data_IF_795145532254
#
_entry.id   IF_795145532254
#
_cell.length_a   1.000
_cell.length_b   1.000
_cell.length_c   1.000
_cell.angle_alpha   90.00
_cell.angle_beta   90.00
_cell.angle_gamma   90.00
#
_symmetry.space_group_name_H-M   'P 1'
#
loop_
_entity.id
_entity.type
_entity.pdbx_description
1 polymer ?
#
# COMPACT_ATOMS: atom_id res chain seq x y z
N UNK A 1 11.45 49.73 -41.44
CA UNK A 1 11.07 50.11 -40.01
C UNK A 1 10.81 48.17 -39.19
N UNK A 2 11.90 48.22 -38.72
CA UNK A 2 12.24 46.75 -38.41
C UNK A 2 10.79 46.19 -37.43
N UNK A 3 9.98 45.00 -37.69
CA UNK A 3 8.77 44.32 -36.80
C UNK A 3 10.54 43.61 -36.24
N UNK A 4 10.39 43.62 -34.85
CA UNK A 4 10.95 42.87 -34.31
C UNK A 4 10.47 41.51 -33.40
N UNK A 5 11.08 40.62 -33.18
CA UNK A 5 11.36 39.54 -33.15
C UNK A 5 10.53 38.93 -31.70
N UNK A 6 9.75 38.74 -31.69
CA UNK A 6 8.69 38.61 -30.20
C UNK A 6 9.02 37.12 -30.00
N UNK A 7 10.61 36.83 -29.13
CA UNK A 7 10.94 35.69 -28.67
C UNK A 7 9.91 35.07 -27.69
N UNK A 8 8.91 34.56 -27.76
CA UNK A 8 8.30 33.67 -27.10
C UNK A 8 8.51 33.79 -25.31
N UNK A 9 7.72 34.81 -24.71
CA UNK A 9 8.41 34.61 -23.28
C UNK A 9 7.24 33.67 -22.80
N UNK A 10 7.89 32.31 -22.39
CA UNK A 10 7.52 31.12 -22.27
C UNK A 10 7.33 31.62 -20.78
N UNK A 11 6.42 31.34 -19.44
CA UNK A 11 6.47 32.19 -18.05
C UNK A 11 7.08 30.88 -17.81
N UNK A 12 8.17 31.14 -16.97
CA UNK A 12 9.11 30.10 -16.45
C UNK A 12 8.67 29.24 -15.18
N UNK A 13 7.45 29.98 -14.56
CA UNK A 13 7.22 29.53 -13.23
C UNK A 13 6.10 28.17 -13.84
N UNK A 14 5.02 28.28 -14.47
CA UNK A 14 4.78 26.64 -15.33
C UNK A 14 5.44 25.69 -15.87
N UNK A 15 6.49 26.31 -16.21
CA UNK A 15 8.05 25.14 -16.92
C UNK A 15 8.57 24.98 -15.80
N UNK A 16 8.78 25.87 -15.17
CA UNK A 16 9.54 25.07 -13.23
C UNK A 16 8.64 23.96 -12.66
N UNK A 17 7.57 24.17 -12.44
CA UNK A 17 6.62 23.67 -11.97
C UNK A 17 6.15 22.25 -12.74
N UNK A 18 5.94 22.26 -13.94
CA UNK A 18 5.74 21.00 -14.87
C UNK A 18 7.29 19.87 -14.66
N UNK A 19 8.34 20.67 -14.94
CA UNK A 19 9.73 20.03 -14.49
C UNK A 19 9.43 19.21 -13.59
N UNK A 20 9.26 20.06 -12.62
CA UNK A 20 9.32 19.66 -10.91
C UNK A 20 7.93 18.44 -10.65
N UNK A 21 7.13 18.64 -11.12
CA UNK A 21 6.28 17.47 -11.46
C UNK A 21 6.92 16.32 -12.48
N UNK A 22 7.25 16.40 -13.31
CA UNK A 22 7.67 15.49 -14.09
C UNK A 22 9.08 14.55 -13.38
N UNK A 23 9.87 15.59 -12.41
CA UNK A 23 11.14 14.42 -11.89
C UNK A 23 10.44 14.04 -11.11
N UNK A 24 9.32 14.73 -10.01
CA UNK A 24 8.92 13.48 -8.70
C UNK A 24 8.06 12.71 -9.80
N UNK A 25 7.39 12.57 -11.12
CA UNK A 25 6.68 11.51 -11.61
C UNK A 25 7.65 10.45 -11.60
N UNK A 26 9.08 10.41 -11.89
CA UNK A 26 10.11 9.86 -12.36
C UNK A 26 10.90 8.77 -10.73
N UNK A 27 10.80 9.59 -9.52
CA UNK A 27 11.17 9.29 -8.65
C UNK A 27 9.64 8.40 -7.66
N UNK A 28 8.69 8.81 -8.16
CA UNK A 28 7.58 8.27 -7.34
C UNK A 28 7.56 7.28 -7.89
N UNK A 29 7.41 6.56 -9.16
CA UNK A 29 7.55 5.73 -9.96
C UNK A 29 8.71 4.42 -9.69
N UNK A 30 9.93 5.36 -9.84
CA UNK A 30 10.74 4.48 -8.96
C UNK A 30 10.65 3.73 -7.04
N UNK A 31 10.03 4.94 -6.60
CA UNK A 31 9.70 4.19 -5.41
C UNK A 31 8.85 3.18 -4.80
N UNK A 32 7.89 2.91 -5.92
CA UNK A 32 7.43 1.74 -5.67
C UNK A 32 8.01 0.67 -5.30
N UNK A 33 9.00 0.57 -6.25
CA UNK A 33 9.70 -0.62 -5.87
C UNK A 33 10.82 -0.96 -5.01
N UNK A 34 10.77 0.25 -3.87
CA UNK A 34 11.53 0.60 -2.51
C UNK A 34 11.02 -0.31 -1.31
N UNK A 35 11.81 -0.82 -1.16
CA UNK A 35 11.65 -1.58 0.52
C UNK A 35 12.56 -1.30 1.63
N UNK A 36 12.02 -1.17 3.28
CA UNK A 36 11.99 -1.16 3.97
C UNK A 36 13.77 -1.20 3.96
N UNK A 37 14.29 0.68 4.01
CA UNK A 37 15.77 0.25 4.24
C UNK A 37 16.97 0.87 2.74
N UNK A 38 15.58 0.87 1.63
CA UNK A 38 16.08 1.61 0.52
C UNK A 38 16.30 3.26 0.73
N UNK A 39 16.57 3.96 -0.03
CA UNK A 39 16.54 5.29 -0.40
C UNK A 39 15.37 6.03 -0.58
N UNK A 40 14.29 5.16 -1.54
CA UNK A 40 13.77 5.88 -1.84
C UNK A 40 12.29 5.24 -1.02
N UNK A 41 12.38 4.53 0.17
CA UNK A 41 11.54 4.06 0.65
C UNK A 41 10.40 4.86 1.80
N UNK A 42 10.86 6.10 2.10
CA UNK A 42 10.35 7.26 2.82
C UNK A 42 9.52 8.02 1.66
N UNK A 43 9.67 8.09 0.59
CA UNK A 43 8.55 8.50 -0.67
C UNK A 43 7.62 7.82 -1.04
N UNK A 44 8.40 6.53 -0.94
CA UNK A 44 7.16 5.30 -0.94
C UNK A 44 5.62 5.46 0.16
N UNK A 45 6.19 5.33 1.12
CA UNK A 45 5.20 5.84 2.49
C UNK A 45 4.94 6.89 2.34
N UNK A 46 5.03 7.71 1.88
CA UNK A 46 4.47 9.59 1.85
C UNK A 46 3.64 9.13 0.43
N UNK A 47 4.13 8.56 -0.32
CA UNK A 47 2.84 8.46 -1.80
C UNK A 47 1.86 7.94 -1.53
N UNK A 48 1.84 6.47 -0.28
CA UNK A 48 0.95 5.70 -0.08
C UNK A 48 -0.04 6.11 1.01
N UNK A 49 0.54 7.47 1.85
CA UNK A 49 -0.72 8.47 2.67
C UNK A 49 -1.20 9.14 2.05
N UNK A 50 -0.48 9.80 0.98
CA UNK A 50 -1.30 10.54 0.31
C UNK A 50 -2.68 10.04 -0.30
N UNK A 51 -2.05 8.81 -1.10
CA UNK A 51 -2.77 7.97 -2.25
C UNK A 51 -4.45 7.73 -0.49
N UNK A 52 -3.79 6.92 0.62
CA UNK A 52 -4.93 7.19 1.70
C UNK A 52 -5.90 8.26 1.60
N UNK A 53 -5.43 9.49 1.55
CA UNK A 53 -5.69 10.57 1.88
C UNK A 53 -6.95 10.96 1.04
N UNK A 54 -6.11 10.77 -0.07
CA UNK A 54 -7.06 10.59 -1.35
C UNK A 54 -8.55 9.98 -1.82
N UNK A 55 -8.40 9.07 -0.91
CA UNK A 55 -9.44 8.55 -1.18
C UNK A 55 -10.44 9.03 0.09
N UNK A 56 -11.15 9.34 -0.69
CA UNK A 56 -12.59 9.89 -0.11
C UNK A 56 -13.63 9.53 0.83
N UNK A 57 -13.89 8.41 0.65
CA UNK A 57 -15.59 7.79 1.16
C UNK A 57 -14.22 6.41 1.74
N UNK A 58 -15.03 5.55 2.87
CA UNK A 58 -14.41 4.75 3.73
C UNK A 58 -14.68 3.58 2.54
N UNK A 59 -15.68 3.13 1.55
CA UNK A 59 -14.91 2.00 1.30
C UNK A 59 -13.81 2.28 0.20
N UNK A 60 -13.51 3.31 -0.30
CA UNK A 60 -12.16 3.41 -1.20
C UNK A 60 -11.27 3.82 -0.42
N UNK A 61 -11.10 4.55 0.86
CA UNK A 61 -10.03 3.71 2.08
C UNK A 61 -10.01 2.30 2.46
N UNK A 62 -10.69 1.89 2.60
CA UNK A 62 -10.67 0.36 2.51
C UNK A 62 -9.76 -0.49 1.77
N UNK A 63 -10.71 0.14 0.05
CA UNK A 63 -9.55 -0.71 -1.43
C UNK A 63 -8.11 -0.13 -0.82
N UNK A 64 -8.10 0.81 -0.19
CA UNK A 64 -6.87 1.68 -0.84
C UNK A 64 -5.79 1.35 0.27
N UNK A 65 -6.48 0.72 1.85
CA UNK A 65 -5.67 -0.04 2.42
C UNK A 65 -5.18 -1.31 1.86
N UNK A 66 -5.85 -2.25 1.31
CA UNK A 66 -5.87 -3.44 1.13
C UNK A 66 -4.88 -3.73 -0.46
N UNK A 67 -4.96 -2.78 -0.85
CA UNK A 67 -3.70 -2.18 -1.98
C UNK A 67 -2.53 -2.28 -1.43
N UNK A 68 -2.35 -1.54 -0.25
CA UNK A 68 -1.16 -1.33 0.31
C UNK A 68 -0.79 -2.70 1.05
N UNK A 69 -1.71 -3.24 1.56
CA UNK A 69 -0.90 -4.93 1.84
C UNK A 69 -0.48 -5.54 1.08
N UNK A 70 -1.31 -5.79 0.23
CA UNK A 70 -0.54 -6.34 -0.83
C UNK A 70 0.97 -5.85 -1.44
N UNK A 71 1.01 -4.30 -1.68
CA UNK A 71 3.10 -4.06 -1.86
C UNK A 71 3.22 -4.08 -0.73
N UNK A 72 3.09 -4.66 0.68
CA UNK A 72 3.38 -4.86 1.66
C UNK A 72 4.31 -6.33 2.20
N UNK A 73 3.27 -7.02 1.28
CA UNK A 73 3.47 -8.16 0.87
C UNK A 73 4.21 -8.61 0.16
N UNK A 74 4.17 -8.30 -1.05
CA UNK A 74 5.45 -7.79 -1.82
C UNK A 74 6.94 -7.84 -1.32
N UNK A 75 6.94 -6.76 -0.88
CA UNK A 75 8.22 -6.08 -0.18
C UNK A 75 8.50 -7.34 1.05
N UNK A 76 7.82 -7.69 1.90
CA UNK A 76 8.13 -9.01 2.56
C UNK A 76 8.75 -10.54 1.58
N UNK A 77 7.93 -10.68 0.81
CA UNK A 77 8.84 -11.54 -0.12
C UNK A 77 10.01 -11.51 -0.73
N UNK A 78 10.06 -9.72 -0.90
CA UNK A 78 11.47 -9.19 -1.54
C UNK A 78 12.20 -8.92 -0.58
N UNK A 79 11.93 -8.80 0.54
CA UNK A 79 12.95 -9.05 1.87
C UNK A 79 13.52 -10.37 2.16
N UNK A 80 12.62 -11.63 1.97
CA UNK A 80 13.05 -12.80 2.52
C UNK A 80 13.63 -13.57 1.79
N UNK A 81 13.90 -12.86 -0.20
CA UNK A 81 14.34 -13.50 -0.90
C UNK A 81 15.63 -13.40 -1.11
N UNK A 82 15.96 -11.94 -0.67
CA UNK A 82 17.35 -11.06 -0.22
C UNK A 82 18.26 -11.10 0.76
N UNK A 83 17.56 -12.24 1.55
CA UNK A 83 18.55 -12.09 3.10
C UNK A 83 18.54 -10.56 3.57
N UNK A 84 17.14 -10.05 3.76
CA UNK A 84 16.94 -8.69 4.55
C UNK A 84 17.00 -8.84 6.19
N UNK A 85 17.14 -7.78 6.57
CA UNK A 85 17.43 -8.39 8.24
C UNK A 85 16.12 -8.36 8.73
N UNK A 86 16.28 -9.25 9.89
CA UNK A 86 14.99 -9.23 10.80
C UNK A 86 13.91 -7.96 11.05
N UNK A 87 15.13 -6.80 10.95
CA UNK A 87 14.13 -5.74 11.73
C UNK A 87 13.09 -4.86 10.24
N UNK A 88 13.91 -5.12 9.08
CA UNK A 88 13.27 -5.02 8.01
C UNK A 88 12.15 -5.82 7.24
N UNK A 89 12.05 -7.00 7.57
CA UNK A 89 11.22 -7.75 7.81
C UNK A 89 9.85 -7.05 8.91
N UNK A 90 10.29 -7.04 10.05
CA UNK A 90 9.26 -6.61 10.97
C UNK A 90 8.53 -5.19 10.43
N UNK A 91 9.28 -4.50 9.91
CA UNK A 91 9.17 -3.17 9.68
C UNK A 91 7.29 -3.38 8.67
N UNK A 92 8.28 -4.60 7.51
CA UNK A 92 7.20 -4.96 6.20
C UNK A 92 5.66 -5.23 6.59
N UNK A 93 6.61 -6.20 7.65
CA UNK A 93 4.93 -7.00 8.59
C UNK A 93 4.36 -5.78 9.57
N UNK A 94 4.70 -5.42 10.07
CA UNK A 94 3.92 -4.32 10.50
C UNK A 94 3.34 -3.06 10.38
N UNK A 95 3.73 -2.87 8.85
CA UNK A 95 2.79 -1.73 8.04
C UNK A 95 2.01 -2.67 7.36
N UNK A 96 1.76 -3.85 7.30
CA UNK A 96 1.06 -4.75 6.43
C UNK A 96 -0.19 -4.94 7.19
N UNK A 97 -0.04 -5.17 8.86
CA UNK A 97 -0.78 -5.23 9.81
C UNK A 97 -1.52 -4.36 10.13
N UNK A 98 -0.98 -2.98 10.19
CA UNK A 98 -1.30 -1.30 10.39
C UNK A 98 -2.51 -1.54 9.01
N UNK A 99 -2.18 -1.52 7.62
CA UNK A 99 -2.97 -1.63 6.79
C UNK A 99 -4.16 -2.72 7.07
N UNK A 100 -4.29 -3.66 6.91
CA UNK A 100 -5.13 -4.89 7.12
C UNK A 100 -6.10 -4.16 8.30
N UNK A 101 -5.60 -3.91 9.09
CA UNK A 101 -6.61 -3.78 10.63
C UNK A 101 -7.20 -2.21 10.40
N UNK A 102 -6.59 -0.95 9.39
CA UNK A 102 -7.61 -0.09 9.16
C UNK A 102 -8.40 -0.66 8.16
N UNK A 103 -7.74 -1.44 7.08
CA UNK A 103 -8.90 -1.53 6.14
C UNK A 103 -10.50 -2.20 6.59
N UNK A 104 -10.40 -3.12 7.47
CA UNK A 104 -10.99 -3.42 8.48
C UNK A 104 -12.10 -2.62 8.98
N UNK A 105 -11.00 -1.61 9.27
CA UNK A 105 -12.05 -0.21 10.32
C UNK A 105 -12.77 0.11 9.21
N UNK A 106 -12.15 0.59 8.30
CA UNK A 106 -13.01 1.68 7.55
C UNK A 106 -13.60 0.58 6.52
N UNK A 107 -13.66 -0.51 6.63
CA UNK A 107 -15.00 -1.69 5.53
C UNK A 107 -15.96 -1.39 6.65
N UNK A 108 -15.87 -1.31 8.19
CA UNK A 108 -17.40 -1.44 8.98
C UNK A 108 -17.75 0.00 8.86
N UNK A 109 -17.13 1.11 8.43
CA UNK A 109 -17.85 2.18 8.58
C UNK A 109 -18.40 2.50 6.95
N UNK A 110 -17.93 2.20 6.19
CA UNK A 110 -18.31 2.07 4.73
C UNK A 110 -19.57 1.79 4.41
N UNK A 111 -20.50 1.18 5.04
CA UNK A 111 -21.92 1.43 5.11
C UNK A 111 -22.57 0.83 3.78
N UNK A 112 -21.87 0.74 2.86
CA UNK A 112 -22.09 0.27 1.69
C UNK A 112 -23.16 -0.71 1.88
N UNK A 113 -23.84 -0.98 0.87
CA UNK A 113 -24.87 -1.95 0.12
C UNK A 113 -24.84 -2.57 -1.18
N UNK A 114 -25.31 -3.22 -1.73
CA UNK A 114 -25.76 -3.86 -2.65
C UNK A 114 -23.92 -4.49 -3.70
N UNK A 115 -24.27 -3.99 -4.47
CA UNK A 115 -23.00 -4.47 -5.46
C UNK A 115 -21.30 -3.81 -5.12
N UNK A 116 -21.64 -2.28 -4.45
CA UNK A 116 -20.29 -2.03 -3.59
C UNK A 116 -19.68 -2.82 -2.96
N UNK A 117 -21.10 -3.27 -1.44
CA UNK A 117 -20.65 -4.10 -0.34
C UNK A 117 -20.06 -5.66 -0.78
N UNK A 118 -20.36 -5.74 -2.09
CA UNK A 118 -19.95 -7.07 -2.65
C UNK A 118 -18.63 -7.74 -3.25
N UNK A 119 -18.52 -6.26 -3.57
CA UNK A 119 -16.93 -6.11 -4.42
C UNK A 119 -16.22 -6.11 -3.24
N UNK A 120 -16.43 -4.81 -2.01
CA UNK A 120 -15.61 -4.69 -1.01
C UNK A 120 -15.29 -5.84 -0.23
N UNK A 121 -16.20 -6.36 -0.14
CA UNK A 121 -16.19 -7.67 0.62
C UNK A 121 -15.46 -8.92 0.11
N UNK A 122 -15.61 -9.11 -1.37
CA UNK A 122 -14.84 -10.21 -1.83
C UNK A 122 -13.36 -9.67 -2.05
N UNK A 123 -13.17 -8.52 -2.31
CA UNK A 123 -11.44 -7.79 -2.27
C UNK A 123 -10.87 -7.83 -0.93
N UNK A 124 -11.33 -7.71 0.31
CA UNK A 124 -11.13 -7.99 1.48
C UNK A 124 -10.76 -9.76 1.99
N UNK A 125 -11.52 -10.25 1.65
CA UNK A 125 -11.55 -11.91 1.61
C UNK A 125 -10.58 -12.22 0.51
N UNK A 126 -10.36 -12.30 -0.68
CA UNK A 126 -9.49 -12.66 -1.43
C UNK A 126 -8.17 -11.95 -1.18
N UNK A 127 -7.67 -10.29 -0.57
CA UNK A 127 -6.31 -10.25 0.07
C UNK A 127 -5.81 -11.00 0.84
N UNK A 128 -6.92 -10.96 2.13
CA UNK A 128 -6.69 -11.54 3.25
C UNK A 128 -6.19 -13.25 2.79
N UNK A 129 -6.52 -13.89 1.89
CA UNK A 129 -6.35 -15.38 2.01
C UNK A 129 -5.04 -15.36 0.83
N UNK A 130 -4.66 -14.43 -0.11
CA UNK A 130 -3.23 -14.16 -0.11
C UNK A 130 -2.40 -14.00 0.70
N UNK A 131 -2.80 -13.14 1.87
CA UNK A 131 -1.75 -12.86 2.73
C UNK A 131 -1.47 -13.92 3.53
N UNK A 132 -2.60 -15.04 4.27
CA UNK A 132 -2.26 -15.87 5.04
C UNK A 132 -1.07 -17.13 3.75
N UNK A 133 -1.78 -16.85 2.95
CA UNK A 133 -0.77 -18.35 1.63
C UNK A 133 0.67 -17.51 1.63
N UNK A 134 1.14 -16.31 1.91
CA UNK A 134 2.23 -16.23 1.82
C UNK A 134 2.76 -16.25 3.39
N UNK A 135 2.50 -15.24 4.03
CA UNK A 135 2.73 -15.58 5.55
C UNK A 135 3.13 -16.54 5.95
N UNK A 136 2.13 -17.40 5.81
CA UNK A 136 2.81 -18.71 6.34
C UNK A 136 3.59 -19.57 5.25
N UNK A 137 4.02 -19.33 4.34
CA UNK A 137 5.34 -19.52 3.36
C UNK A 137 6.61 -18.80 4.33
N UNK A 138 6.53 -17.72 4.22
CA UNK A 138 7.45 -16.87 4.81
C UNK A 138 8.05 -17.08 6.43
N UNK A 139 6.77 -17.35 7.25
CA UNK A 139 7.00 -17.46 8.79
C UNK A 139 8.30 -18.41 8.88
N UNK A 140 8.35 -19.79 8.16
CA UNK A 140 9.65 -20.36 8.19
C UNK A 140 11.00 -20.09 7.81
N UNK A 141 11.08 -19.14 7.03
CA UNK A 141 12.10 -18.66 6.43
C UNK A 141 12.69 -17.18 6.86
N UNK A 142 12.35 -17.10 7.28
CA UNK A 142 12.57 -15.47 8.53
C UNK A 142 13.58 -15.28 9.51
N UNK A 143 14.21 -14.36 9.72
CA UNK A 143 15.18 -14.70 10.82
C UNK A 143 13.99 -14.59 12.05
N UNK A 144 14.81 -15.28 13.15
CA UNK A 144 13.32 -15.38 14.56
C UNK A 144 12.75 -13.73 14.85
N UNK A 145 13.50 -13.00 14.85
CA UNK A 145 13.75 -11.60 15.56
C UNK A 145 12.10 -10.64 14.23
N UNK A 146 11.80 -11.79 13.37
CA UNK A 146 10.78 -11.41 12.41
C UNK A 146 9.32 -12.24 12.87
N UNK A 147 9.54 -13.07 13.39
CA UNK A 147 8.86 -14.37 13.32
C UNK A 147 7.13 -13.36 13.92
N UNK A 148 7.70 -12.93 14.89
CA UNK A 148 6.30 -12.36 16.05
C UNK A 148 5.94 -11.09 14.98
N UNK A 149 6.18 -10.45 14.34
CA UNK A 149 5.88 -9.00 13.61
C UNK A 149 5.12 -10.30 12.02
N UNK A 150 5.25 -11.29 11.57
CA UNK A 150 4.81 -12.14 11.05
C UNK A 150 3.72 -12.60 11.11
N UNK A 151 3.72 -13.49 12.38
CA UNK A 151 2.79 -13.71 12.78
C UNK A 151 1.71 -12.89 13.39
N UNK A 152 1.95 -11.86 14.07
CA UNK A 152 0.25 -10.49 14.42
C UNK A 152 0.04 -10.12 12.90
N UNK A 153 1.08 -10.41 11.80
CA UNK A 153 0.22 -9.73 10.23
C UNK A 153 -0.68 -10.97 10.09
N UNK A 154 -0.34 -12.14 9.85
CA UNK A 154 -1.26 -13.27 9.47
C UNK A 154 -2.66 -13.42 10.61
N UNK A 155 -2.30 -12.89 12.21
CA UNK A 155 -3.89 -12.66 12.65
C UNK A 155 -4.53 -11.52 11.98
N UNK A 156 -4.32 -10.17 11.80
CA UNK A 156 -4.74 -9.39 11.36
C UNK A 156 -5.23 -9.90 9.90
N UNK A 157 -4.45 -10.59 8.84
CA UNK A 157 -5.35 -11.24 7.88
C UNK A 157 -6.41 -12.20 8.02
N UNK A 158 -6.43 -12.93 8.83
CA UNK A 158 -7.12 -14.11 9.75
C UNK A 158 -8.76 -12.96 10.25
N UNK A 159 -8.25 -11.70 10.70
CA UNK A 159 -9.69 -11.61 11.20
C UNK A 159 -10.25 -10.55 10.09
N UNK A 160 -9.48 -10.30 8.60
CA UNK A 160 -10.22 -9.86 7.57
C UNK A 160 -11.30 -11.18 7.11
N UNK A 161 -10.72 -11.99 6.83
CA UNK A 161 -11.26 -13.20 6.63
C UNK A 161 -13.04 -13.86 7.28
N UNK A 162 -12.49 -13.36 8.56
CA UNK A 162 -13.76 -13.87 9.57
C UNK A 162 -14.90 -12.58 8.74
N UNK A 163 -14.43 -11.13 8.99
CA UNK A 163 -14.96 -10.24 8.61
C UNK A 163 -15.93 -10.34 7.07
N UNK A 164 -15.19 -11.02 6.17
CA UNK A 164 -15.72 -11.24 4.97
C UNK A 164 -16.75 -11.99 4.79
N UNK A 165 -16.48 -13.56 6.17
CA UNK A 165 -17.34 -14.36 5.91
C UNK A 165 -18.90 -14.01 6.64
N UNK A 166 -18.76 -13.04 8.42
CA UNK A 166 -19.64 -12.35 8.52
C UNK A 166 -20.38 -11.72 7.92
N UNK A 167 -20.27 -11.27 7.05
CA UNK A 167 -20.76 -10.66 5.92
C UNK A 167 -21.91 -11.47 4.68
N UNK A 168 -20.68 -11.98 4.27
CA UNK A 168 -21.79 -13.40 3.37
C UNK A 168 -22.62 -14.37 4.05
N UNK A 169 -23.01 -14.62 5.06
CA UNK A 169 -23.37 -15.10 5.97
C UNK A 169 -24.68 -14.18 6.79
N UNK A 170 -25.11 -12.87 5.75
CA UNK A 170 -26.56 -12.14 6.71
C UNK A 170 -27.06 -11.96 5.35
#
# INVERSE_FOLDING_TARGET
>A
MTIGNQKGFIPLIPVIIIGLVALAGGTVAASQNAIPGDALYGLKNTTEKVRTVLSFTHSEKAKTHLSITLEKLEDIQKLQAQGGSGKQISEAAKSLKDNQDAAIQEFNQSGDTGQDAIDLTKRLQTNSEQQQNVLSDVLNKVPEAAKESIQHAAESSAKGLQKAQEVNGR
#
